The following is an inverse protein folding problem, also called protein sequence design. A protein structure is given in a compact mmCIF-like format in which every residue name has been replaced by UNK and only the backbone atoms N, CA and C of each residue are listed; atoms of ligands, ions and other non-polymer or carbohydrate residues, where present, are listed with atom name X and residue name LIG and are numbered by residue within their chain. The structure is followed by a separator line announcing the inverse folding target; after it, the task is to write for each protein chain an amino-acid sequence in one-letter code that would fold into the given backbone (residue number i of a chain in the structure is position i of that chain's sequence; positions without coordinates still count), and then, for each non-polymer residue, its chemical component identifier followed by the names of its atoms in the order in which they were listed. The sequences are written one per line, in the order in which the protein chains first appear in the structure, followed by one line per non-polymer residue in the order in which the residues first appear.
data_IF_458398050495
#
_entry.id   IF_458398050495
#
_cell.length_a   1.000
_cell.length_b   1.000
_cell.length_c   1.000
_cell.angle_alpha   90.00
_cell.angle_beta   90.00
_cell.angle_gamma   90.00
#
_symmetry.space_group_name_H-M   'P 1'
#
loop_
_entity.id
_entity.type
_entity.pdbx_description
1 polymer ?
#
# COMPACT_ATOMS: atom_id res chain seq x y z
N UNK A 1 38.42 -10.52 31.16
CA UNK A 1 37.54 -9.81 30.69
C UNK A 1 36.33 -9.63 32.11
N UNK A 2 36.31 -8.30 32.37
CA UNK A 2 35.17 -8.30 33.51
C UNK A 2 33.85 -8.58 33.06
N UNK A 3 32.47 -9.48 33.80
CA UNK A 3 31.15 -9.52 33.47
C UNK A 3 30.76 -8.07 33.26
N UNK A 4 31.36 -6.82 33.46
CA UNK A 4 30.82 -5.50 32.70
C UNK A 4 31.07 -5.31 31.26
N UNK A 5 30.84 -6.16 30.68
CA UNK A 5 31.15 -6.17 29.37
C UNK A 5 30.39 -7.01 28.29
N UNK A 6 29.56 -7.84 29.11
CA UNK A 6 28.54 -8.55 28.70
C UNK A 6 26.93 -7.91 28.53
N UNK A 7 26.68 -7.13 29.36
CA UNK A 7 25.79 -6.83 30.12
C UNK A 7 24.88 -5.60 29.51
N UNK A 8 25.05 -4.95 27.97
CA UNK A 8 24.55 -3.97 27.56
C UNK A 8 24.64 -4.47 26.05
N UNK A 9 24.46 -5.34 25.88
CA UNK A 9 23.20 -5.37 24.25
C UNK A 9 21.48 -4.99 25.05
N UNK A 10 21.47 -3.68 24.93
CA UNK A 10 20.22 -3.53 25.74
C UNK A 10 18.71 -3.94 24.44
N UNK A 11 18.58 -4.63 25.22
CA UNK A 11 16.87 -5.25 24.92
C UNK A 11 16.46 -4.16 24.54
N UNK A 12 16.15 -4.20 23.31
CA UNK A 12 15.95 -3.53 21.97
C UNK A 12 13.80 -3.83 22.28
N UNK A 13 13.01 -2.87 23.27
CA UNK A 13 11.80 -3.50 22.90
C UNK A 13 11.53 -2.72 22.04
N UNK A 14 11.29 -3.97 20.83
CA UNK A 14 10.12 -3.76 20.07
C UNK A 14 8.92 -3.49 19.79
N UNK A 15 8.16 -2.56 20.24
CA UNK A 15 6.84 -2.45 20.42
C UNK A 15 6.05 -3.40 19.96
N UNK A 16 5.27 -4.23 20.38
CA UNK A 16 4.50 -4.99 19.80
C UNK A 16 3.15 -4.02 19.46
N UNK A 17 2.51 -4.34 17.70
CA UNK A 17 2.03 -3.48 17.49
C UNK A 17 0.52 -4.29 18.07
N UNK A 18 -0.12 -3.60 17.99
CA UNK A 18 -1.65 -3.91 19.17
C UNK A 18 -2.17 -4.77 18.30
N UNK A 19 -2.76 -5.01 18.90
CA UNK A 19 -3.58 -6.94 18.03
C UNK A 19 -4.94 -6.42 17.39
N UNK A 20 -5.22 -6.67 16.68
CA UNK A 20 -6.56 -6.04 16.10
C UNK A 20 -7.47 -7.41 15.49
N UNK A 21 -8.52 -7.61 15.57
CA UNK A 21 -9.37 -8.45 15.03
C UNK A 21 -9.55 -8.26 13.55
N UNK A 22 -8.80 -8.69 12.47
CA UNK A 22 -9.69 -8.49 11.24
C UNK A 22 -10.83 -8.62 10.75
N UNK A 23 -11.52 -9.34 11.82
CA UNK A 23 -13.00 -9.33 11.59
C UNK A 23 -13.82 -8.03 11.12
N UNK A 24 -13.45 -6.82 12.37
CA UNK A 24 -13.66 -5.60 12.47
C UNK A 24 -13.39 -4.70 11.10
N UNK A 25 -12.37 -4.99 10.23
CA UNK A 25 -11.97 -4.36 9.24
C UNK A 25 -13.14 -3.86 8.36
N UNK A 26 -12.79 -2.52 7.60
CA UNK A 26 -13.69 -1.96 6.17
C UNK A 26 -13.30 -2.25 5.06
N UNK A 27 -14.01 -3.27 4.38
CA UNK A 27 -13.44 -3.40 2.56
C UNK A 27 -13.37 -2.01 1.93
N UNK A 28 -12.59 -1.50 1.71
CA UNK A 28 -12.44 -0.07 0.79
C UNK A 28 -12.81 -0.46 -0.74
N UNK A 29 -11.83 -1.23 -1.05
CA UNK A 29 -11.98 -1.40 -2.57
C UNK A 29 -12.70 -2.99 -2.81
N UNK A 30 -13.61 -3.72 -3.74
CA UNK A 30 -13.85 -4.83 -3.93
C UNK A 30 -12.97 -5.07 -4.80
N UNK A 31 -13.18 -5.99 -5.56
CA UNK A 31 -12.57 -6.69 -6.43
C UNK A 31 -13.17 -6.11 -7.83
N UNK A 32 -12.92 -6.07 -9.03
CA UNK A 32 -13.96 -5.56 -10.35
C UNK A 32 -14.69 -7.35 -11.24
N UNK A 33 -14.47 -8.07 -9.40
CA UNK A 33 -15.16 -9.35 -10.23
C UNK A 33 -14.99 -10.45 -9.12
N UNK A 34 -16.59 -11.28 -9.08
CA UNK A 34 -16.60 -11.67 -7.86
C UNK A 34 -16.38 -13.07 -8.02
N UNK A 35 -15.63 -13.77 -9.27
CA UNK A 35 -15.11 -15.08 -9.33
C UNK A 35 -13.28 -15.10 -8.74
N UNK A 36 -13.19 -15.81 -8.39
CA UNK A 36 -11.83 -16.93 -8.15
C UNK A 36 -10.95 -16.01 -8.46
N UNK A 37 -9.98 -15.62 -8.14
CA UNK A 37 -8.64 -14.98 -8.54
C UNK A 37 -8.63 -13.58 -9.07
N UNK A 38 -10.18 -12.71 -9.31
CA UNK A 38 -10.13 -11.42 -8.84
C UNK A 38 -10.13 -11.16 -7.49
N UNK A 39 -8.76 -9.93 -7.21
CA UNK A 39 -9.06 -9.06 -5.91
C UNK A 39 -8.26 -7.79 -6.39
N UNK A 40 -8.31 -7.03 -4.74
CA UNK A 40 -7.76 -5.93 -5.21
C UNK A 40 -6.64 -5.55 -3.89
N UNK A 41 -5.52 -5.20 -4.26
CA UNK A 41 -4.41 -5.16 -2.99
C UNK A 41 -3.14 -4.56 -3.09
N UNK A 42 -2.15 -5.58 -2.34
CA UNK A 42 -0.93 -4.76 -3.10
C UNK A 42 -0.57 -3.53 -2.81
N UNK A 43 -1.43 -2.95 -1.25
CA UNK A 43 -1.76 -1.16 -1.23
C UNK A 43 -0.18 -1.03 -0.75
N UNK A 44 0.08 0.33 -0.38
CA UNK A 44 0.78 1.44 0.18
C UNK A 44 -0.32 2.91 0.62
N UNK A 45 0.07 2.96 1.78
CA UNK A 45 -0.82 4.08 1.98
C UNK A 45 0.10 5.38 2.54
N UNK A 46 -0.36 6.12 2.30
CA UNK A 46 0.45 7.51 2.97
C UNK A 46 -0.60 8.23 3.91
N UNK A 47 -0.21 9.09 4.81
CA UNK A 47 -1.25 10.14 5.10
C UNK A 47 -0.34 11.42 4.51
N UNK A 48 -1.00 12.47 4.28
CA UNK A 48 -0.20 13.50 4.19
C UNK A 48 -1.16 14.55 4.82
N UNK A 49 0.20 15.20 6.11
CA UNK A 49 -0.23 16.27 7.01
C UNK A 49 -0.56 18.01 6.67
N UNK A 50 -0.11 17.77 5.65
CA UNK A 50 -0.34 19.68 4.59
C UNK A 50 -2.10 19.77 4.51
N UNK A 51 -2.28 18.42 3.04
CA UNK A 51 -3.35 18.13 2.15
C UNK A 51 -4.27 17.41 2.81
N UNK A 52 -3.98 16.63 4.91
CA UNK A 52 -4.74 16.17 5.63
C UNK A 52 -5.43 14.90 4.56
N UNK A 53 -5.04 14.45 3.94
CA UNK A 53 -5.38 13.58 3.17
C UNK A 53 -5.25 12.38 3.23
N UNK A 54 -5.30 10.79 3.11
CA UNK A 54 -4.76 9.63 3.02
C UNK A 54 -4.82 9.34 1.20
N UNK A 55 -3.29 9.23 0.89
CA UNK A 55 -3.06 8.29 -0.67
C UNK A 55 -3.05 6.98 -0.71
N UNK A 56 -4.01 6.21 -1.06
CA UNK A 56 -3.67 4.59 -1.45
C UNK A 56 -3.52 4.25 -2.69
N UNK A 57 -1.68 4.07 -2.67
CA UNK A 57 -1.60 2.86 -3.87
C UNK A 57 -2.45 1.35 -4.01
N UNK A 58 -2.96 1.23 -4.35
CA UNK A 58 -3.56 -0.51 -4.73
C UNK A 58 -3.20 -1.13 -6.26
N UNK A 59 -3.58 -2.26 -7.03
CA UNK A 59 -3.41 -3.06 -7.40
C UNK A 59 -4.99 -3.70 -7.73
N UNK A 60 -5.31 -3.74 -8.93
CA UNK A 60 -6.18 -4.51 -9.61
C UNK A 60 -5.74 -5.84 -10.04
N UNK A 61 -6.05 -7.07 -9.89
CA UNK A 61 -5.57 -8.23 -10.27
C UNK A 61 -7.22 -8.90 -11.13
N UNK A 62 -6.96 -9.52 -12.18
CA UNK A 62 -7.65 -10.29 -13.04
C UNK A 62 -7.04 -12.15 -12.38
N UNK A 63 -7.97 -13.28 -12.48
CA UNK A 63 -7.68 -14.66 -12.42
C UNK A 63 -6.26 -14.53 -13.12
N UNK A 64 -5.69 -15.90 -12.80
CA UNK A 64 -5.13 -16.38 -13.91
C UNK A 64 -5.25 -17.00 -15.23
N UNK A 65 -4.41 -17.01 -16.37
CA UNK A 65 -5.06 -16.74 -17.33
C UNK A 65 -5.68 -16.03 -18.23
N UNK A 66 -6.17 -14.87 -17.79
CA UNK A 66 -6.70 -14.17 -18.04
C UNK A 66 -5.50 -12.34 -18.40
N UNK A 67 -4.27 -12.93 -17.75
CA UNK A 67 -3.15 -12.12 -17.75
C UNK A 67 -2.61 -11.95 -16.91
N UNK A 68 -1.52 -11.33 -16.24
CA UNK A 68 -0.91 -10.80 -15.35
C UNK A 68 -0.73 -9.07 -14.48
N UNK A 69 -1.27 -8.69 -13.43
CA UNK A 69 -1.32 -7.37 -13.04
C UNK A 69 -1.31 -6.24 -14.01
N UNK A 70 -2.63 -6.08 -14.27
CA UNK A 70 -3.10 -5.30 -15.39
C UNK A 70 -3.25 -3.80 -15.55
N UNK A 71 -3.25 -3.44 -13.93
CA UNK A 71 -3.75 -2.38 -13.62
C UNK A 71 -3.40 -1.87 -12.11
N UNK A 72 -2.96 -0.37 -12.01
CA UNK A 72 -2.64 -0.07 -10.47
C UNK A 72 -3.55 1.56 -10.38
N UNK A 73 -4.05 1.63 -9.32
CA UNK A 73 -4.63 3.52 -9.12
C UNK A 73 -4.00 3.69 -7.84
N UNK A 74 -4.31 5.20 -7.82
CA UNK A 74 -3.90 6.05 -6.88
C UNK A 74 -5.67 6.60 -6.64
N UNK A 75 -5.81 6.42 -5.21
CA UNK A 75 -7.11 7.09 -4.68
C UNK A 75 -7.09 8.01 -3.60
N UNK A 76 -7.51 9.25 -3.42
CA UNK A 76 -6.98 9.96 -2.00
C UNK A 76 -8.83 9.79 -0.90
N UNK A 77 -8.44 10.11 0.49
CA UNK A 77 -9.52 9.97 1.13
C UNK A 77 -9.22 11.10 2.37
N UNK A 78 -10.61 11.97 2.71
CA UNK A 78 -10.35 12.37 4.08
C UNK A 78 -10.64 11.70 5.43
N UNK A 79 -11.00 10.28 5.25
CA UNK A 79 -11.04 9.65 6.54
C UNK A 79 -10.45 8.38 6.62
N UNK A 80 -10.04 7.78 5.90
CA UNK A 80 -9.45 7.08 5.73
C UNK A 80 -10.05 5.60 5.45
N UNK A 81 -11.32 5.62 4.95
CA UNK A 81 -12.53 4.65 4.94
C UNK A 81 -12.95 5.41 3.56
N UNK A 82 -13.59 5.94 3.25
CA UNK A 82 -13.77 6.43 1.71
C UNK A 82 -12.91 6.96 0.73
N UNK A 83 -12.72 6.39 0.20
CA UNK A 83 -11.57 6.33 -1.08
C UNK A 83 -11.82 7.00 -2.64
N UNK A 84 -11.72 7.98 -3.18
CA UNK A 84 -11.78 8.25 -4.60
C UNK A 84 -10.81 8.22 -5.62
N UNK A 85 -10.90 7.67 -6.96
CA UNK A 85 -10.20 7.45 -7.65
C UNK A 85 -9.46 8.36 -8.21
N UNK A 86 -7.93 8.79 -8.14
CA UNK A 86 -7.60 9.73 -8.86
C UNK A 86 -6.55 10.12 -9.97
N UNK A 87 -5.99 8.74 -10.27
CA UNK A 87 -5.38 8.32 -10.88
C UNK A 87 -5.50 6.58 -11.09
N UNK A 88 -5.15 6.44 -12.58
CA UNK A 88 -4.75 4.75 -12.81
C UNK A 88 -4.11 4.88 -13.94
N UNK A 89 -3.19 3.15 -13.67
CA UNK A 89 -2.39 3.22 -14.94
C UNK A 89 -2.05 1.69 -15.58
N UNK A 90 -2.00 1.17 -16.30
CA UNK A 90 -2.01 -0.07 -17.01
C UNK A 90 -0.69 -0.57 -17.81
N UNK A 91 -0.54 -1.63 -17.21
CA UNK A 91 0.83 -2.02 -17.52
C UNK A 91 1.31 -1.71 -19.25
N UNK A 92 0.46 -1.76 -19.48
CA UNK A 92 0.51 -1.22 -21.06
C UNK A 92 1.17 -0.03 -21.46
N UNK A 93 0.63 0.98 -20.38
CA UNK A 93 1.56 2.35 -20.49
C UNK A 93 3.01 2.58 -19.64
N UNK A 94 3.21 1.68 -18.95
CA UNK A 94 4.36 1.18 -17.94
C UNK A 94 5.46 0.74 -19.06
N UNK A 95 4.82 0.09 -20.90
CA UNK A 95 5.78 -1.28 -20.94
C UNK A 95 6.05 -2.70 -19.96
N UNK A 96 5.09 -2.68 -19.18
CA UNK A 96 5.36 -3.90 -18.52
C UNK A 96 4.96 -5.36 -18.57
N UNK A 97 5.10 -6.13 -18.49
CA UNK A 97 4.28 -7.33 -18.33
C UNK A 97 3.42 -7.76 -17.30
N UNK A 98 3.62 -7.05 -15.57
CA UNK A 98 3.11 -7.12 -14.86
C UNK A 98 3.16 -6.45 -13.82
N UNK A 99 1.87 -5.68 -13.50
CA UNK A 99 2.27 -4.76 -11.91
C UNK A 99 2.08 -5.16 -10.80
N UNK A 100 3.02 -5.02 -10.05
CA UNK A 100 3.09 -5.52 -8.95
C UNK A 100 2.79 -4.45 -7.57
N UNK A 101 3.58 -4.71 -5.91
CA UNK A 101 3.48 -4.10 -5.30
C UNK A 101 4.58 -2.37 -5.31
N UNK A 102 3.77 -1.28 -5.79
CA UNK A 102 4.47 -0.28 -5.20
C UNK A 102 4.55 0.62 -4.28
N UNK A 103 5.00 2.02 -4.44
CA UNK A 103 5.05 2.79 -3.26
C UNK A 103 4.92 3.96 -3.66
N UNK A 104 4.37 4.95 -2.48
CA UNK A 104 4.21 6.19 -2.99
C UNK A 104 4.45 7.03 -2.03
N UNK A 105 5.25 8.14 -2.44
CA UNK A 105 6.64 8.58 -0.89
C UNK A 105 6.50 10.32 -1.59
N UNK A 106 5.86 10.99 -0.81
CA UNK A 106 5.83 12.57 -0.93
C UNK A 106 7.45 13.26 -0.60
N UNK A 107 7.61 13.77 -1.45
CA UNK A 107 9.24 14.09 -1.21
C UNK A 107 9.38 15.01 -0.33
N UNK A 108 10.09 14.92 0.62
CA UNK A 108 9.91 15.85 2.05
C UNK A 108 10.73 17.52 1.41
N UNK A 109 11.78 17.47 0.77
CA UNK A 109 12.20 18.48 0.26
C UNK A 109 11.42 19.22 -0.91
N UNK A 110 10.60 18.89 -2.05
CA UNK A 110 9.97 19.16 -3.37
C UNK A 110 8.78 19.64 -2.81
N UNK A 111 7.98 18.37 -2.27
CA UNK A 111 6.68 18.22 -1.77
C UNK A 111 6.04 17.73 -2.83
N UNK A 112 6.99 17.19 -3.96
CA UNK A 112 6.39 16.09 -5.62
C UNK A 112 5.87 14.68 -4.85
N UNK A 113 4.82 14.50 -5.21
CA UNK A 113 4.37 12.80 -5.26
C UNK A 113 5.56 12.35 -6.32
N UNK A 114 6.13 10.83 -5.53
CA UNK A 114 6.66 9.71 -6.59
C UNK A 114 5.99 8.64 -6.62
N UNK A 115 5.89 7.73 -7.60
CA UNK A 115 5.08 6.86 -7.77
C UNK A 115 6.62 5.65 -7.72
N UNK A 116 6.96 4.21 -7.07
CA UNK A 116 8.21 3.36 -7.44
C UNK A 116 7.27 2.78 -7.67
N UNK A 117 7.20 2.26 -9.17
CA UNK A 117 6.58 0.97 -9.71
C UNK A 117 7.16 -0.04 -10.39
#
# INVERSE_FOLDING_TARGET
MTDRQMQQMSQRYFGIPPKFNPEEGITVFEPEGDKYGFWVGGHNVVFDPEEKKFFLYYRVRSPLGKGRGAKCRIAESTDGIHFANIWEGSKEELDANSIEVASIIRDPITGRWRLYI
#
